data_IF_133941135906
#
_entry.id   IF_133941135906
#
_cell.length_a   1.000
_cell.length_b   1.000
_cell.length_c   1.000
_cell.angle_alpha   90.00
_cell.angle_beta   90.00
_cell.angle_gamma   90.00
#
_symmetry.space_group_name_H-M   'P 1'
#
loop_
_entity.id
_entity.type
_entity.pdbx_description
1 polymer ?
#
# COMPACT_ATOMS: atom_id res chain seq x y z
N UNK A 1 -2.36 12.77 8.36
CA UNK A 1 -1.38 13.91 7.74
C UNK A 1 -1.19 14.03 6.17
N UNK A 2 -1.11 15.18 5.79
CA UNK A 2 -1.20 15.94 4.54
C UNK A 2 -0.09 16.12 3.84
N UNK A 3 0.37 15.48 3.36
CA UNK A 3 1.86 16.16 1.94
C UNK A 3 1.51 16.55 1.70
N UNK A 4 1.81 18.41 1.29
CA UNK A 4 1.47 19.39 -0.13
C UNK A 4 2.91 19.52 -0.30
N UNK A 5 3.75 19.16 -0.02
CA UNK A 5 5.19 20.50 -0.41
C UNK A 5 5.87 20.85 0.40
N UNK A 6 5.23 21.93 1.45
CA UNK A 6 5.80 22.51 2.15
C UNK A 6 6.28 21.70 3.53
N UNK A 7 7.47 22.71 4.10
CA UNK A 7 7.96 22.21 5.02
C UNK A 7 7.23 21.63 5.85
N UNK A 8 6.39 22.37 6.83
CA UNK A 8 5.75 21.98 7.63
C UNK A 8 5.13 20.77 7.23
N UNK A 9 4.62 20.24 5.85
CA UNK A 9 3.82 18.94 5.74
C UNK A 9 4.34 18.00 5.53
N UNK A 10 5.53 17.90 5.39
CA UNK A 10 6.82 16.84 5.66
C UNK A 10 6.67 15.96 6.57
N UNK A 11 6.14 16.47 8.03
CA UNK A 11 6.35 15.90 9.50
C UNK A 11 5.20 14.46 9.11
N UNK A 12 5.94 13.42 8.81
CA UNK A 12 5.36 12.40 8.10
C UNK A 12 5.06 11.04 9.47
N UNK A 13 5.56 11.29 10.71
CA UNK A 13 5.62 10.67 11.80
C UNK A 13 5.55 10.86 12.84
N UNK A 14 4.60 10.17 13.55
CA UNK A 14 3.79 11.20 15.27
C UNK A 14 3.98 9.69 16.15
N UNK A 15 4.20 10.35 16.87
CA UNK A 15 4.21 9.20 18.29
C UNK A 15 2.90 9.08 19.24
N UNK A 16 2.75 7.55 19.26
CA UNK A 16 1.51 7.54 20.02
C UNK A 16 1.83 6.22 20.65
N UNK A 17 0.96 5.84 21.55
CA UNK A 17 1.64 4.63 23.12
C UNK A 17 1.88 3.40 22.13
N UNK A 18 1.87 3.07 20.80
CA UNK A 18 2.23 2.10 20.37
C UNK A 18 3.54 2.17 19.48
N UNK A 19 3.98 3.03 19.40
CA UNK A 19 5.54 3.34 18.78
C UNK A 19 5.31 4.75 17.62
N UNK A 20 6.08 4.94 17.14
CA UNK A 20 6.07 5.68 15.96
C UNK A 20 5.63 5.25 14.79
N UNK A 21 4.48 6.01 14.32
CA UNK A 21 3.53 6.25 13.31
C UNK A 21 3.64 6.82 12.09
N UNK A 22 4.10 6.57 11.16
CA UNK A 22 4.61 7.00 9.83
C UNK A 22 3.47 6.92 9.01
N UNK A 23 3.08 7.71 7.81
CA UNK A 23 2.29 7.14 7.00
C UNK A 23 2.73 8.35 5.53
N UNK A 24 3.03 7.23 4.21
CA UNK A 24 3.36 7.89 3.06
C UNK A 24 2.41 7.03 1.91
N UNK A 25 1.04 7.68 1.33
CA UNK A 25 0.46 7.15 0.86
C UNK A 25 0.55 6.90 -0.86
N UNK A 26 -0.26 6.43 -1.42
CA UNK A 26 0.05 6.13 -3.20
C UNK A 26 1.77 6.22 -3.71
N UNK A 27 2.06 6.61 -4.32
CA UNK A 27 3.05 7.13 -5.14
C UNK A 27 4.17 8.23 -4.42
N UNK A 28 3.64 8.46 -2.95
CA UNK A 28 4.97 9.31 -2.20
C UNK A 28 6.29 8.36 -1.60
N UNK A 29 5.40 7.03 -1.06
CA UNK A 29 6.52 5.95 -1.11
C UNK A 29 7.46 5.45 -1.95
N UNK A 30 7.33 5.63 -3.10
CA UNK A 30 8.47 5.73 -4.22
C UNK A 30 9.53 6.97 -4.09
N UNK A 31 9.29 8.06 -3.50
CA UNK A 31 10.37 8.63 -3.65
C UNK A 31 11.26 8.95 -2.66
N UNK A 32 12.65 8.74 -3.13
CA UNK A 32 13.67 8.15 -2.11
C UNK A 32 13.51 9.33 -1.44
N UNK A 33 13.44 10.53 -1.63
CA UNK A 33 13.70 11.67 -0.48
C UNK A 33 12.93 11.44 0.66
N UNK A 34 11.55 11.01 0.44
CA UNK A 34 10.36 11.04 1.69
C UNK A 34 10.60 9.69 2.30
N UNK A 35 10.65 8.66 1.97
CA UNK A 35 11.38 7.43 2.49
C UNK A 35 12.77 7.76 3.53
N UNK A 36 13.35 8.59 2.86
CA UNK A 36 14.87 8.76 4.18
C UNK A 36 14.03 9.81 4.91
N UNK A 37 13.42 10.36 4.34
CA UNK A 37 12.88 11.80 5.27
C UNK A 37 11.80 11.20 6.70
N UNK A 38 11.20 10.61 6.04
CA UNK A 38 10.51 9.38 7.03
C UNK A 38 11.13 8.86 7.89
N UNK A 39 12.26 7.76 7.25
CA UNK A 39 13.18 7.10 8.31
C UNK A 39 13.91 7.62 9.06
N UNK A 40 14.55 9.30 9.00
CA UNK A 40 14.75 10.18 9.65
C UNK A 40 13.90 10.76 10.78
N UNK A 41 12.96 10.59 10.46
CA UNK A 41 11.78 10.73 11.89
C UNK A 41 11.80 9.84 13.14
N UNK A 42 12.25 8.67 12.88
CA UNK A 42 12.74 7.39 13.23
C UNK A 42 11.53 6.34 13.23
N UNK A 43 10.81 6.12 12.13
CA UNK A 43 9.74 5.67 11.87
C UNK A 43 9.42 4.06 12.76
N UNK A 44 8.45 3.40 12.90
CA UNK A 44 8.67 1.96 13.63
C UNK A 44 7.50 1.25 12.48
N UNK A 45 6.37 2.04 12.98
CA UNK A 45 5.34 0.99 12.21
C UNK A 45 4.97 2.17 10.87
N UNK A 46 5.00 2.21 9.74
CA UNK A 46 4.69 2.63 8.26
C UNK A 46 3.00 1.89 7.83
N UNK A 47 2.22 2.75 7.78
CA UNK A 47 1.11 2.79 7.56
C UNK A 47 0.29 3.68 6.01
N UNK A 48 0.33 2.68 4.97
CA UNK A 48 0.08 3.01 4.06
C UNK A 48 -2.00 2.68 3.28
N UNK A 49 -2.66 3.29 2.90
CA UNK A 49 -3.34 3.18 2.04
C UNK A 49 -3.19 2.92 0.65
N UNK A 50 -4.47 2.44 0.07
CA UNK A 50 -4.07 2.13 -1.54
C UNK A 50 -5.32 2.16 -2.36
N UNK A 51 -5.59 2.08 -3.16
CA UNK A 51 -6.54 1.86 -4.22
C UNK A 51 -6.22 0.57 -4.95
N UNK A 52 -7.49 -0.57 -5.04
CA UNK A 52 -6.62 -1.56 -5.82
C UNK A 52 -6.19 -1.79 -7.14
N UNK A 53 -5.04 -2.88 -6.65
CA UNK A 53 -4.19 -3.21 -8.15
C UNK A 53 -4.83 -4.14 -8.66
N UNK A 54 -5.09 -3.96 -9.77
CA UNK A 54 -4.75 -5.36 -10.57
C UNK A 54 -3.46 -6.60 -10.98
N UNK A 55 -3.59 -7.77 -11.22
CA UNK A 55 -2.83 -8.44 -11.60
C UNK A 55 -2.47 -7.69 -12.96
N UNK A 56 -1.16 -8.19 -14.15
CA UNK A 56 -0.59 -7.70 -15.03
C UNK A 56 -1.56 -7.95 -16.11
N UNK A 57 -2.70 -7.59 -16.72
CA UNK A 57 -3.06 -7.98 -18.06
C UNK A 57 -2.69 -8.45 -19.01
N UNK A 58 -2.71 -9.64 -19.77
CA UNK A 58 -2.41 -10.45 -20.76
C UNK A 58 -2.30 -9.32 -22.14
N UNK A 59 -3.54 -9.04 -22.31
CA UNK A 59 -3.71 -8.74 -23.77
C UNK A 59 -3.68 -7.27 -24.08
N UNK A 60 -3.57 -6.50 -23.31
CA UNK A 60 -3.18 -4.83 -23.31
C UNK A 60 -1.89 -4.20 -22.86
N UNK A 61 -1.76 -3.40 -22.63
CA UNK A 61 0.05 -2.95 -22.76
C UNK A 61 -0.04 -1.97 -21.45
N UNK A 62 0.43 -2.64 -20.24
CA UNK A 62 -0.05 -2.11 -18.84
C UNK A 62 1.36 -1.83 -18.04
N UNK A 63 1.49 -0.99 -17.21
CA UNK A 63 2.89 -0.57 -17.02
C UNK A 63 2.56 -1.32 -15.90
N UNK A 64 4.26 -2.19 -15.62
CA UNK A 64 4.22 -3.43 -14.56
C UNK A 64 4.29 -2.49 -12.73
N UNK A 65 4.86 -1.33 -12.49
CA UNK A 65 4.87 -0.72 -11.60
C UNK A 65 3.09 -0.65 -10.99
N UNK A 66 2.14 -0.36 -12.10
CA UNK A 66 0.53 -0.35 -11.29
C UNK A 66 0.51 -2.23 -11.45
N UNK A 67 1.01 -3.13 -10.76
CA UNK A 67 0.43 -4.30 -10.73
C UNK A 67 0.49 -4.50 -9.41
N UNK A 68 -0.53 -5.61 -8.78
CA UNK A 68 -0.23 -6.02 -7.14
C UNK A 68 1.49 -6.42 -6.79
N UNK A 69 1.62 -7.04 -7.71
CA UNK A 69 3.27 -8.13 -7.35
C UNK A 69 4.14 -7.09 -7.02
N UNK A 70 4.27 -5.42 -8.06
CA UNK A 70 5.21 -4.59 -7.58
C UNK A 70 5.10 -4.02 -6.69
N UNK A 71 4.21 -3.81 -6.57
CA UNK A 71 3.50 -2.79 -5.32
C UNK A 71 4.04 -3.72 -3.95
N UNK A 72 3.50 -5.25 -4.02
CA UNK A 72 3.62 -5.93 -2.81
C UNK A 72 5.09 -6.04 -2.67
N UNK A 73 6.35 -5.65 -3.57
CA UNK A 73 7.73 -5.83 -3.38
C UNK A 73 8.27 -4.60 -3.10
N UNK A 74 7.56 -3.60 -3.73
CA UNK A 74 7.75 -2.44 -3.36
C UNK A 74 7.67 -1.85 -1.90
N UNK A 75 6.60 -2.65 -1.24
CA UNK A 75 5.98 -2.52 0.41
C UNK A 75 7.33 -3.26 0.90
N UNK A 76 7.54 -4.77 0.70
CA UNK A 76 8.50 -5.44 1.16
C UNK A 76 10.01 -4.75 1.17
N UNK A 77 10.18 -4.02 0.10
CA UNK A 77 11.31 -3.43 -0.18
C UNK A 77 11.46 -2.40 1.16
N UNK A 78 10.33 -1.10 1.41
CA UNK A 78 10.09 -0.34 2.52
C UNK A 78 10.46 -1.01 3.72
N UNK A 79 9.57 -2.10 3.82
CA UNK A 79 9.69 -2.89 5.33
C UNK A 79 11.56 -2.74 5.44
N UNK A 80 12.21 -3.91 4.77
CA UNK A 80 13.85 -3.72 5.07
C UNK A 80 14.35 -2.79 4.72
N UNK A 81 14.08 -1.96 3.97
CA UNK A 81 15.17 -0.35 4.04
C UNK A 81 15.11 0.12 5.03
N UNK A 82 13.37 0.65 5.22
CA UNK A 82 13.74 1.04 6.68
C UNK A 82 13.59 0.39 8.03
N UNK A 83 13.69 -0.54 8.22
CA UNK A 83 13.73 -1.65 9.66
C UNK A 83 12.31 -1.38 10.04
N UNK A 84 11.43 -1.37 9.26
CA UNK A 84 10.30 -1.18 9.53
C UNK A 84 9.15 -1.91 9.69
N UNK A 85 7.86 -1.90 10.18
CA UNK A 85 6.76 -3.00 9.88
C UNK A 85 5.81 -1.75 9.16
N UNK A 86 5.29 -2.53 8.04
CA UNK A 86 4.62 -1.94 6.96
C UNK A 86 3.24 -2.20 7.06
N UNK A 87 2.75 -1.63 7.28
CA UNK A 87 1.01 -2.34 7.00
C UNK A 87 0.41 -1.35 6.28
N UNK A 88 0.36 -2.76 4.65
CA UNK A 88 -0.63 -2.42 3.77
C UNK A 88 -1.88 -2.44 3.82
N UNK A 89 -2.70 -1.48 3.40
CA UNK A 89 -4.48 -1.32 3.34
C UNK A 89 -4.92 -1.25 2.44
N UNK A 90 -5.58 -1.85 1.62
CA UNK A 90 -6.14 -1.79 0.13
C UNK A 90 -7.65 -2.03 0.32
N UNK A 91 -8.50 -1.09 -0.98
CA UNK A 91 -9.25 -1.14 -1.02
C UNK A 91 -10.10 -2.36 -1.65
N UNK A 92 -11.11 -3.00 -1.41
CA UNK A 92 -12.06 -3.32 -3.04
C UNK A 92 -12.75 -2.93 -3.75
N UNK A 93 -12.75 -3.32 -5.29
CA UNK A 93 -13.51 -2.97 -5.65
C UNK A 93 -14.86 -3.97 -5.65
N UNK A 94 -16.12 -3.54 -5.41
CA UNK A 94 -17.40 -4.36 -5.59
C UNK A 94 -18.13 -4.12 -7.26
N UNK A 95 -18.69 -5.14 -7.64
CA UNK A 95 -19.43 -4.89 -8.77
C UNK A 95 -20.49 -3.86 -8.94
N UNK A 96 -21.04 -3.38 -7.83
CA UNK A 96 -21.78 -2.20 -7.87
C UNK A 96 -21.11 -0.78 -7.69
N UNK A 97 -19.38 -1.02 -7.16
CA UNK A 97 -18.72 0.30 -7.20
C UNK A 97 -18.01 0.15 -8.74
N UNK A 98 -17.89 -0.89 -9.39
CA UNK A 98 -17.32 -0.55 -10.20
C UNK A 98 -18.55 -0.03 -11.46
N UNK A 99 -19.88 -0.46 -11.61
CA UNK A 99 -20.80 0.26 -12.15
C UNK A 99 -21.03 1.81 -12.06
N UNK A 100 -21.43 1.97 -10.41
CA UNK A 100 -21.21 3.16 -9.89
C UNK A 100 -20.10 4.60 -10.17
N UNK A 101 -18.89 4.08 -10.68
CA UNK A 101 -17.40 4.74 -10.87
C UNK A 101 -17.75 4.30 -12.35
N UNK A 102 -18.44 3.95 -13.19
CA UNK A 102 -18.21 4.32 -14.75
C UNK A 102 -16.99 2.80 -14.87
N UNK A 103 -16.67 2.26 -14.47
CA UNK A 103 -15.38 1.30 -14.73
C UNK A 103 -15.72 -0.19 -15.85
N UNK A 104 -16.66 0.01 -16.35
CA UNK A 104 -17.49 -1.61 -16.69
C UNK A 104 -16.65 -1.64 -17.79
N UNK A 105 -16.20 -0.41 -18.84
CA UNK A 105 -15.62 -0.61 -19.75
C UNK A 105 -14.04 -0.45 -19.84
N UNK A 106 -13.46 -0.61 -18.58
CA UNK A 106 -11.83 -0.97 -18.41
C UNK A 106 -11.55 -2.21 -18.33
N UNK A 107 -10.81 -2.33 -19.34
CA UNK A 107 -10.10 -3.89 -19.74
C UNK A 107 -8.97 -4.09 -18.73
N UNK A 108 -8.63 -3.60 -17.95
CA UNK A 108 -7.59 -4.00 -16.69
C UNK A 108 -8.39 -3.79 -15.22
N UNK A 109 -9.39 -3.56 -14.91
CA UNK A 109 -10.88 -3.39 -14.37
C UNK A 109 -11.30 -4.75 -13.71
N UNK A 110 -10.90 -5.73 -12.82
CA UNK A 110 -11.68 -6.79 -12.57
C UNK A 110 -12.58 -6.84 -11.20
N UNK A 111 -13.42 -6.27 -11.05
CA UNK A 111 -14.71 -6.44 -10.00
C UNK A 111 -15.04 -7.91 -9.84
N UNK A 112 -15.35 -8.55 -8.98
CA UNK A 112 -15.37 -8.03 -7.63
C UNK A 112 -13.32 -8.13 -7.50
N UNK A 113 -12.71 -7.61 -6.74
CA UNK A 113 -11.63 -7.60 -6.34
C UNK A 113 -10.87 -6.14 -6.06
N UNK A 114 -9.62 -5.83 -6.26
CA UNK A 114 -8.14 -7.03 -5.80
C UNK A 114 -7.90 -6.42 -4.58
N UNK A 115 -8.36 -6.62 -3.43
CA UNK A 115 -7.50 -5.74 -2.35
C UNK A 115 -6.05 -7.07 -2.67
N UNK A 116 -5.11 -5.81 -1.99
CA UNK A 116 -3.32 -7.16 -1.22
C UNK A 116 -3.07 -6.35 -0.24
N UNK A 117 -4.16 -6.54 0.67
CA UNK A 117 -3.85 -5.92 2.08
C UNK A 117 -3.14 -7.10 2.93
N UNK A 118 -1.77 -6.47 3.82
CA UNK A 118 -0.60 -7.00 4.13
C UNK A 118 0.39 -6.40 5.00
N UNK A 119 0.58 -7.47 6.54
CA UNK A 119 1.54 -6.92 7.08
C UNK A 119 2.86 -7.62 6.60
N UNK A 120 4.36 -6.54 6.79
CA UNK A 120 5.72 -7.29 6.12
C UNK A 120 6.13 -6.76 7.53
N UNK A 121 7.12 -8.04 8.07
CA UNK A 121 7.99 -7.54 9.37
C UNK A 121 9.53 -6.55 8.73
N UNK A 122 9.90 -6.13 9.26
CA UNK A 122 11.25 -5.36 9.07
C UNK A 122 12.18 -5.78 8.50
N UNK A 123 11.77 -7.29 8.18
CA UNK A 123 13.20 -8.28 7.49
C UNK A 123 12.64 -7.87 6.48
N UNK A 124 11.42 -7.86 6.12
CA UNK A 124 10.40 -8.02 4.73
C UNK A 124 9.82 -9.10 4.59
N UNK A 125 9.48 -10.09 5.57
CA UNK A 125 8.91 -11.12 5.08
C UNK A 125 7.33 -11.08 5.52
N UNK A 126 6.34 -11.57 4.97
CA UNK A 126 4.95 -11.34 5.22
C UNK A 126 4.67 -11.79 6.38
N UNK A 127 3.96 -10.79 7.14
CA UNK A 127 3.96 -11.34 8.53
C UNK A 127 2.13 -12.21 8.59
N UNK A 128 1.59 -12.49 7.54
CA UNK A 128 -0.40 -13.20 7.66
C UNK A 128 0.08 -13.62 6.39
N UNK A 129 -0.92 -14.39 6.11
CA UNK A 129 -1.04 -14.78 4.85
C UNK A 129 -1.74 -14.34 3.61
N UNK A 130 -1.53 -14.28 2.56
CA UNK A 130 -2.32 -13.52 1.41
C UNK A 130 -3.18 -14.14 1.43
N UNK A 131 -4.90 -13.45 1.65
CA UNK A 131 -6.10 -14.06 1.50
C UNK A 131 -6.60 -13.51 0.09
N UNK A 132 -7.85 -14.40 -0.26
CA UNK A 132 -8.29 -14.11 -1.05
C UNK A 132 -8.49 -12.91 -1.61
N UNK A 133 -8.43 -12.49 -3.12
CA UNK A 133 -8.76 -10.46 -3.39
C UNK A 133 -10.03 -10.53 -3.55
N UNK A 134 -10.70 -11.43 -3.31
CA UNK A 134 -12.57 -10.79 -3.56
C UNK A 134 -13.42 -10.73 -2.67
N UNK A 135 -12.73 -11.06 -0.87
CA UNK A 135 -13.46 -10.95 -0.01
C UNK A 135 -13.18 -9.87 0.80
N UNK A 136 -13.97 -9.47 2.03
CA UNK A 136 -13.48 -8.43 3.21
C UNK A 136 -12.74 -9.31 4.09
N UNK A 137 -11.60 -8.89 4.92
CA UNK A 137 -10.72 -9.46 6.31
C UNK A 137 -10.22 -8.09 6.71
N UNK A 138 -9.94 -8.75 8.11
CA UNK A 138 -9.31 -8.00 8.72
C UNK A 138 -8.43 -9.08 8.74
N UNK A 139 -6.71 -8.68 8.94
CA UNK A 139 -5.50 -9.46 8.52
C UNK A 139 -5.06 -9.29 10.47
N UNK A 140 -4.88 -10.80 10.82
CA UNK A 140 -4.54 -11.12 12.08
C UNK A 140 -3.27 -11.92 12.07
N UNK A 141 -2.10 -11.64 12.86
CA UNK A 141 -0.95 -12.20 13.47
C UNK A 141 -1.53 -13.82 13.59
N UNK A 142 -0.99 -14.61 13.34
CA UNK A 142 -1.42 -16.26 13.92
C UNK A 142 -1.14 -15.99 15.17
#
# INVERSE_FOLDING_TARGET
MRINGQADSLKSVVDTPFGKVGGLNCWKRIKPLLRHYEYSQGVEIHVTGRSPFWKQPKDIPWPYHVTAEAESRAYQFTAFEGATFVLVCTQMLTAENEDRNKLTDRPFCEAPGRGFSMIYGPDGAPLVELLAPDEEYTLRRY
#
